data_IF_719035062341
#
_entry.id   IF_719035062341
#
_cell.length_a   1.000
_cell.length_b   1.000
_cell.length_c   1.000
_cell.angle_alpha   90.00
_cell.angle_beta   90.00
_cell.angle_gamma   90.00
#
_symmetry.space_group_name_H-M   'P 1'
#
loop_
_entity.id
_entity.type
_entity.pdbx_description
1 polymer ?
#
# COMPACT_ATOMS: atom_id res chain seq x y z
N UNK A 1 6.75 -0.65 19.03
CA UNK A 1 6.15 -0.07 20.53
C UNK A 1 6.59 -0.53 21.70
N UNK A 2 7.10 0.57 22.58
CA UNK A 2 8.24 0.69 23.38
C UNK A 2 7.28 0.84 24.89
N UNK A 3 7.44 0.22 25.84
CA UNK A 3 6.61 0.01 27.13
C UNK A 3 7.67 1.16 27.46
N UNK A 4 6.45 2.14 28.31
CA UNK A 4 7.28 3.56 28.85
C UNK A 4 6.51 3.78 30.34
N UNK A 5 7.06 4.42 31.27
CA UNK A 5 6.33 4.99 32.59
C UNK A 5 6.35 6.21 32.85
N UNK A 6 6.00 7.03 32.76
CA UNK A 6 5.55 8.40 32.71
C UNK A 6 4.39 9.16 34.47
N UNK A 7 4.95 9.25 34.93
CA UNK A 7 4.12 9.82 36.53
C UNK A 7 3.46 8.63 37.05
N UNK A 8 3.77 7.50 36.92
CA UNK A 8 3.08 6.55 38.24
C UNK A 8 2.59 5.94 36.42
N UNK A 9 2.00 5.94 35.61
CA UNK A 9 0.76 5.64 34.49
C UNK A 9 1.70 4.61 33.34
N UNK A 10 1.39 3.14 33.24
CA UNK A 10 2.00 2.84 32.56
C UNK A 10 1.72 2.56 31.32
N UNK A 11 2.26 3.16 29.69
CA UNK A 11 1.96 3.03 28.67
C UNK A 11 2.53 2.75 27.87
N UNK A 12 2.37 3.14 26.28
CA UNK A 12 3.50 2.06 25.51
C UNK A 12 3.67 3.52 24.44
N UNK A 13 4.68 4.03 24.14
CA UNK A 13 5.48 4.94 23.33
C UNK A 13 5.38 4.14 21.79
N UNK A 14 4.94 5.01 20.91
CA UNK A 14 5.84 4.49 19.37
C UNK A 14 7.02 4.84 19.07
N UNK A 15 8.11 3.87 18.56
CA UNK A 15 9.39 4.30 18.37
C UNK A 15 9.37 5.19 17.23
N UNK A 16 10.18 5.69 16.88
CA UNK A 16 10.61 6.52 15.73
C UNK A 16 10.05 5.43 14.29
N UNK A 17 11.04 4.31 14.37
CA UNK A 17 10.66 3.51 13.14
C UNK A 17 8.66 3.09 12.57
N UNK A 18 8.34 2.88 14.08
CA UNK A 18 7.03 2.81 13.71
C UNK A 18 6.25 3.88 13.57
N UNK A 19 6.63 5.08 14.04
CA UNK A 19 6.24 6.14 13.72
C UNK A 19 5.84 6.36 12.07
N UNK A 20 7.39 6.08 11.53
CA UNK A 20 7.63 6.35 10.38
C UNK A 20 6.78 5.59 9.29
N UNK A 21 6.68 4.47 9.73
CA UNK A 21 5.85 2.47 9.04
C UNK A 21 4.58 3.73 8.80
N UNK A 22 3.84 4.28 10.17
CA UNK A 22 2.61 4.39 10.15
C UNK A 22 2.30 5.97 9.48
N UNK A 23 3.12 6.88 9.54
CA UNK A 23 3.46 7.94 8.88
C UNK A 23 2.88 7.68 6.81
N UNK A 24 4.06 6.93 6.75
CA UNK A 24 4.22 6.55 5.36
C UNK A 24 2.44 5.25 4.51
N UNK A 25 2.50 4.68 5.68
CA UNK A 25 0.97 4.61 5.56
C UNK A 25 -0.12 4.74 5.18
N UNK A 26 -0.81 5.88 6.06
CA UNK A 26 -1.27 7.04 5.58
C UNK A 26 -1.28 7.68 4.77
N UNK A 27 0.04 7.94 4.38
CA UNK A 27 0.20 8.85 3.65
C UNK A 27 0.06 8.02 1.91
N UNK A 28 0.29 6.66 2.08
CA UNK A 28 0.41 6.16 0.24
C UNK A 28 -1.48 5.63 0.46
N UNK A 29 -2.11 5.67 1.61
CA UNK A 29 -3.04 5.54 1.20
C UNK A 29 -4.40 6.91 1.03
N UNK A 30 -4.01 7.76 1.14
CA UNK A 30 -4.44 9.34 0.66
C UNK A 30 -3.51 9.62 -0.36
N UNK A 31 -2.53 9.23 -0.40
CA UNK A 31 -1.84 9.85 -2.19
C UNK A 31 -1.25 8.41 -2.27
N UNK A 32 -1.36 7.69 -3.46
CA UNK A 32 -0.66 6.60 -3.78
C UNK A 32 0.49 7.49 -4.56
N UNK A 33 1.30 6.62 -4.69
CA UNK A 33 2.16 6.84 -5.24
C UNK A 33 2.33 6.27 -6.79
N UNK A 34 2.92 6.61 -8.10
CA UNK A 34 3.19 5.68 -9.10
C UNK A 34 4.08 6.28 -9.73
N UNK A 35 5.04 5.31 -10.65
CA UNK A 35 6.23 5.60 -11.08
C UNK A 35 6.04 6.58 -13.04
N UNK A 36 6.80 6.86 -13.05
CA UNK A 36 7.29 7.40 -14.55
C UNK A 36 8.05 6.21 -15.15
N UNK A 37 7.74 6.24 -16.53
CA UNK A 37 8.41 5.63 -17.49
C UNK A 37 9.73 5.27 -17.10
N UNK A 38 10.67 6.45 -16.44
CA UNK A 38 11.89 6.65 -16.43
C UNK A 38 12.34 6.29 -14.99
N UNK A 39 11.48 5.94 -14.06
CA UNK A 39 11.56 5.75 -12.20
C UNK A 39 12.33 4.82 -11.99
N UNK A 40 13.53 4.55 -11.16
CA UNK A 40 14.07 2.97 -10.96
C UNK A 40 13.35 1.78 -10.42
N UNK A 41 13.99 1.21 -10.94
CA UNK A 41 13.17 -0.15 -9.56
C UNK A 41 14.38 -0.67 -9.01
N UNK A 42 13.91 -1.50 -7.69
CA UNK A 42 14.28 -2.09 -6.45
C UNK A 42 14.44 -3.46 -7.24
N UNK A 43 15.65 -4.51 -7.27
CA UNK A 43 15.31 -6.25 -7.38
C UNK A 43 15.90 -6.33 -5.96
N UNK A 44 15.23 -7.41 -5.43
CA UNK A 44 15.54 -7.88 -4.21
C UNK A 44 16.35 -9.58 -4.11
N UNK A 45 17.26 -9.78 -3.77
CA UNK A 45 17.97 -11.37 -4.34
C UNK A 45 17.82 -11.52 -2.43
N UNK A 46 17.30 -12.85 -2.01
CA UNK A 46 17.67 -13.56 -0.94
C UNK A 46 17.63 -15.06 -1.33
N UNK A 47 18.04 -15.61 -1.07
CA UNK A 47 18.08 -16.85 -0.91
C UNK A 47 17.84 -17.08 0.31
N UNK A 48 16.74 -18.25 0.79
CA UNK A 48 16.60 -18.98 2.43
C UNK A 48 16.99 -20.10 1.94
N UNK A 49 17.37 -20.83 2.72
CA UNK A 49 17.03 -22.24 2.37
C UNK A 49 16.29 -22.93 3.33
N UNK A 50 15.74 -23.98 3.14
CA UNK A 50 14.67 -24.47 3.04
C UNK A 50 14.48 -24.79 4.57
N UNK A 51 15.54 -25.10 5.40
CA UNK A 51 15.54 -25.15 6.95
C UNK A 51 14.75 -23.77 7.37
N UNK A 52 14.64 -22.53 7.06
CA UNK A 52 14.02 -21.34 7.09
C UNK A 52 13.05 -21.11 6.41
N UNK A 53 12.36 -22.15 5.85
CA UNK A 53 10.93 -21.94 5.43
C UNK A 53 9.98 -20.74 5.87
N UNK A 54 9.57 -21.02 6.99
CA UNK A 54 8.83 -19.77 7.86
C UNK A 54 8.95 -18.46 7.66
N UNK A 55 10.59 -18.65 7.96
CA UNK A 55 10.85 -17.08 7.42
C UNK A 55 10.58 -16.44 5.93
N UNK A 56 10.80 -17.15 5.27
CA UNK A 56 10.82 -17.26 3.67
C UNK A 56 9.13 -17.06 3.43
N UNK A 57 8.14 -17.66 4.13
CA UNK A 57 6.63 -17.41 4.26
C UNK A 57 6.46 -16.07 4.77
N UNK A 58 7.29 -15.97 5.46
CA UNK A 58 6.86 -14.31 5.83
C UNK A 58 7.26 -13.26 5.18
N UNK A 59 8.58 -13.89 4.65
CA UNK A 59 9.16 -12.65 3.39
C UNK A 59 8.34 -12.16 2.66
N UNK A 60 8.17 -13.22 2.04
CA UNK A 60 7.20 -13.42 0.72
C UNK A 60 5.35 -12.79 1.31
N UNK A 61 5.11 -12.87 1.98
CA UNK A 61 3.56 -12.38 2.79
C UNK A 61 4.09 -10.46 2.65
N UNK A 62 5.11 -10.40 3.46
CA UNK A 62 5.05 -9.23 3.76
C UNK A 62 5.39 -8.23 2.63
N UNK A 63 6.35 -9.00 1.89
CA UNK A 63 6.82 -8.28 0.35
C UNK A 63 5.57 -7.95 -0.52
N UNK A 64 4.81 -8.85 -0.97
CA UNK A 64 3.53 -8.72 -1.45
C UNK A 64 2.45 -7.52 -1.03
N UNK A 65 2.25 -7.63 1.03
CA UNK A 65 1.52 -7.08 0.96
C UNK A 65 1.91 -5.44 1.12
N UNK A 66 3.03 -4.87 0.70
CA UNK A 66 3.75 -3.57 0.47
C UNK A 66 3.46 -3.42 -1.29
N UNK A 67 3.39 -3.97 -1.95
CA UNK A 67 3.53 -4.36 -3.72
C UNK A 67 4.53 -4.62 -4.40
N UNK A 68 5.08 -5.78 -3.95
CA UNK A 68 6.32 -6.17 -4.72
C UNK A 68 5.64 -7.59 -5.55
N UNK A 69 6.85 -7.41 -6.69
CA UNK A 69 6.26 -8.57 -7.89
C UNK A 69 7.57 -9.70 -7.58
N UNK A 70 6.94 -10.93 -7.46
CA UNK A 70 8.24 -12.04 -7.38
C UNK A 70 8.43 -12.86 -9.37
N UNK A 71 9.73 -12.01 -9.40
CA UNK A 71 10.19 -12.74 -10.82
C UNK A 71 10.25 -14.52 -10.31
N UNK A 72 11.42 -14.51 -9.34
CA UNK A 72 11.39 -16.02 -9.14
C UNK A 72 11.39 -16.28 -7.28
N UNK A 73 11.29 -17.37 -7.05
CA UNK A 73 11.79 -17.36 -5.64
C UNK A 73 12.81 -16.76 -4.90
N UNK A 74 13.82 -16.61 -5.12
CA UNK A 74 15.02 -15.83 -4.97
C UNK A 74 14.93 -14.34 -5.42
N UNK A 75 13.82 -14.19 -6.36
CA UNK A 75 14.53 -12.59 -6.92
C UNK A 75 12.70 -11.93 -6.71
N UNK A 76 13.40 -10.61 -6.33
CA UNK A 76 11.53 -9.78 -6.06
C UNK A 76 12.09 -8.65 -6.83
N UNK A 77 11.04 -7.95 -7.18
CA UNK A 77 11.01 -6.73 -7.85
C UNK A 77 10.15 -5.71 -7.36
N UNK A 78 10.50 -4.19 -7.60
CA UNK A 78 9.87 -3.08 -7.03
C UNK A 78 10.30 -1.91 -7.77
N UNK A 79 9.28 -1.07 -7.11
CA UNK A 79 9.32 0.33 -7.60
C UNK A 79 10.48 0.83 -6.63
N UNK A 80 11.36 1.39 -6.96
CA UNK A 80 12.71 1.54 -6.32
C UNK A 80 12.35 2.38 -4.81
N UNK A 81 10.65 3.52 -4.61
CA UNK A 81 10.58 3.76 -3.97
C UNK A 81 10.57 3.23 -2.26
N UNK A 82 9.84 1.95 -2.72
CA UNK A 82 9.91 0.51 -1.87
C UNK A 82 10.98 0.24 -0.78
N UNK A 83 12.11 0.66 -1.23
CA UNK A 83 13.45 0.69 -1.25
C UNK A 83 13.42 0.08 0.51
N UNK A 84 13.09 1.84 1.41
CA UNK A 84 13.17 1.98 2.30
C UNK A 84 12.36 0.62 3.07
N UNK A 85 10.85 0.69 2.90
CA UNK A 85 10.09 -0.14 2.99
C UNK A 85 10.51 -1.76 3.12
N UNK A 86 11.30 -2.01 1.97
CA UNK A 86 11.58 -3.44 1.98
C UNK A 86 12.85 -3.40 2.96
N UNK A 87 14.22 -2.81 3.29
CA UNK A 87 14.85 -2.66 3.93
C UNK A 87 14.29 -3.10 5.57
N UNK A 88 13.36 -2.72 5.69
CA UNK A 88 12.59 -2.47 7.11
C UNK A 88 12.33 -3.67 7.44
N UNK A 89 11.28 -4.41 6.39
CA UNK A 89 10.94 -5.97 6.32
C UNK A 89 11.85 -6.92 6.67
N UNK A 90 12.93 -6.54 6.02
CA UNK A 90 14.38 -7.60 5.94
C UNK A 90 14.38 -7.12 7.14
N UNK A 91 15.19 -6.25 7.71
CA UNK A 91 15.61 -6.16 8.93
C UNK A 91 14.83 -6.65 10.23
N UNK A 92 13.26 -6.46 10.25
CA UNK A 92 12.62 -7.14 11.20
C UNK A 92 12.62 -8.59 11.33
N UNK A 93 12.94 -9.26 10.15
CA UNK A 93 12.98 -10.73 9.98
C UNK A 93 14.43 -11.16 10.01
N UNK A 94 15.52 -10.29 11.00
CA UNK A 94 16.62 -10.62 11.15
C UNK A 94 17.17 -10.84 9.43
N UNK A 95 17.19 -10.69 8.26
CA UNK A 95 17.24 -11.27 7.27
C UNK A 95 18.33 -10.10 6.21
N UNK A 96 18.64 -9.10 6.63
CA UNK A 96 19.41 -7.91 6.49
C UNK A 96 21.18 -8.42 5.53
N UNK A 97 21.64 -9.19 6.28
CA UNK A 97 22.63 -9.92 5.81
C UNK A 97 22.56 -10.88 4.67
N UNK A 98 21.43 -11.38 4.67
CA UNK A 98 20.94 -12.35 3.25
C UNK A 98 20.29 -12.06 2.32
N UNK A 99 20.45 -10.57 2.21
CA UNK A 99 19.57 -10.15 0.89
C UNK A 99 20.49 -8.94 0.75
N UNK A 100 20.21 -8.55 -1.09
CA UNK A 100 20.96 -7.59 -1.42
C UNK A 100 19.72 -6.85 -2.43
N UNK A 101 19.74 -5.89 -2.08
CA UNK A 101 19.16 -4.94 -3.32
C UNK A 101 19.94 -4.20 -4.46
N UNK A 102 19.24 -4.04 -5.57
CA UNK A 102 19.98 -3.53 -7.09
C UNK A 102 18.79 -2.35 -7.10
N UNK A 103 19.27 -1.11 -7.24
CA UNK A 103 18.56 -0.52 -8.46
C UNK A 103 19.07 -0.07 -9.29
N UNK A 104 17.65 -0.60 -10.55
CA UNK A 104 18.40 -0.48 -11.62
C UNK A 104 17.33 0.23 -12.81
N UNK A 105 17.81 0.31 -14.09
CA UNK A 105 16.48 1.04 -14.57
C UNK A 105 15.73 0.30 -15.27
N UNK A 106 14.64 0.72 -16.18
CA UNK A 106 13.87 0.01 -16.21
C UNK A 106 14.34 -1.76 -17.05
N UNK A 107 13.50 -2.42 -16.66
CA UNK A 107 13.71 -3.93 -16.97
C UNK A 107 13.85 -4.06 -18.86
N UNK A 108 14.85 -5.16 -18.94
CA UNK A 108 14.83 -5.36 -20.05
C UNK A 108 14.24 -7.40 -20.41
N UNK A 109 13.40 -7.37 -21.42
CA UNK A 109 13.42 -8.58 -21.50
C UNK A 109 12.92 -8.83 -22.81
N UNK A 110 13.01 -10.27 -23.13
CA UNK A 110 13.00 -10.83 -24.76
C UNK A 110 11.57 -10.54 -24.64
N UNK A 111 10.73 -10.74 -24.16
CA UNK A 111 9.09 -10.60 -24.49
C UNK A 111 8.43 -8.86 -24.10
N UNK A 112 7.50 -8.87 -24.57
CA UNK A 112 6.88 -7.41 -24.05
C UNK A 112 6.93 -7.07 -22.66
N UNK A 113 7.50 -6.41 -22.02
CA UNK A 113 7.66 -5.60 -20.98
C UNK A 113 6.42 -6.15 -19.81
N UNK A 114 5.15 -5.93 -20.72
CA UNK A 114 3.73 -5.58 -20.03
C UNK A 114 3.55 -7.29 -19.53
N UNK A 115 4.41 -7.63 -20.90
CA UNK A 115 3.45 -9.77 -20.57
C UNK A 115 4.43 -10.33 -18.81
N UNK A 116 5.93 -9.80 -19.07
CA UNK A 116 6.59 -10.31 -18.51
C UNK A 116 5.76 -9.25 -16.92
N UNK A 117 5.71 -8.13 -16.48
CA UNK A 117 5.24 -7.71 -15.30
C UNK A 117 4.37 -8.73 -15.18
N UNK A 118 2.94 -8.80 -16.02
CA UNK A 118 1.85 -9.47 -15.66
C UNK A 118 1.90 -11.01 -14.79
N UNK A 119 2.71 -11.50 -14.83
CA UNK A 119 3.50 -12.59 -14.39
C UNK A 119 4.25 -12.49 -12.90
N UNK A 120 4.63 -11.48 -13.26
CA UNK A 120 5.59 -10.89 -11.49
C UNK A 120 4.40 -10.06 -10.37
N UNK A 121 3.64 -10.00 -10.72
CA UNK A 121 2.14 -9.67 -10.40
C UNK A 121 0.47 -10.01 -10.39
N UNK A 122 0.39 -10.40 -9.31
CA UNK A 122 -1.20 -10.30 -9.59
C UNK A 122 -2.41 -9.04 -10.29
N UNK A 123 -1.99 -8.61 -11.50
CA UNK A 123 -2.22 -7.67 -11.59
C UNK A 123 -4.05 -7.72 -12.04
N UNK A 124 -4.85 -9.24 -12.18
CA UNK A 124 -6.10 -9.37 -12.40
C UNK A 124 -6.65 -9.28 -10.73
N UNK A 125 -6.13 -9.55 -9.96
CA UNK A 125 -6.28 -9.49 -8.41
C UNK A 125 -6.52 -7.79 -7.90
N UNK A 126 -5.75 -7.69 -8.55
CA UNK A 126 -5.26 -5.73 -7.88
C UNK A 126 -6.50 -5.31 -8.99
N UNK A 127 -6.71 -5.27 -10.40
CA UNK A 127 -7.92 -4.67 -10.81
C UNK A 127 -9.02 -5.12 -10.67
N UNK A 128 -9.18 -6.28 -9.98
CA UNK A 128 -10.56 -6.35 -9.17
C UNK A 128 -10.83 -5.53 -8.23
N UNK A 129 -10.05 -5.44 -6.75
CA UNK A 129 -10.24 -4.80 -5.95
C UNK A 129 -10.14 -3.29 -6.59
N UNK A 130 -10.15 -2.32 -7.56
CA UNK A 130 -10.51 -1.48 -8.03
C UNK A 130 -12.09 -1.77 -8.35
N UNK A 131 -12.29 -2.36 -8.91
CA UNK A 131 -13.70 -2.80 -10.09
C UNK A 131 -14.68 -2.57 -8.63
N UNK A 132 -14.20 -3.30 -7.80
CA UNK A 132 -14.98 -3.55 -6.49
C UNK A 132 -15.09 -2.39 -5.94
N UNK A 133 -14.34 -1.71 -6.11
CA UNK A 133 -14.39 0.01 -4.73
C UNK A 133 -15.33 0.73 -5.95
N UNK A 134 -15.15 0.68 -7.28
CA UNK A 134 -15.61 1.76 -8.40
C UNK A 134 -17.31 1.66 -7.84
N UNK A 135 -17.28 0.08 -7.99
CA UNK A 135 -18.91 -0.44 -7.75
C UNK A 135 -19.92 -0.19 -6.85
N UNK A 136 -18.82 -0.30 -5.51
CA UNK A 136 -19.20 0.99 -4.05
C UNK A 136 -19.49 1.88 -4.08
N UNK A 137 -18.61 2.65 -4.49
CA UNK A 137 -18.89 4.78 -4.60
C UNK A 137 -19.91 4.62 -5.63
N UNK A 138 -19.96 4.07 -6.56
CA UNK A 138 -21.71 4.58 -7.32
C UNK A 138 -22.47 4.68 -6.44
N UNK A 139 -22.84 3.89 -5.10
CA UNK A 139 -24.03 4.01 -4.58
C UNK A 139 -23.47 4.88 -3.30
N UNK A 140 -22.45 5.87 -3.47
CA UNK A 140 -22.00 6.96 -2.11
C UNK A 140 -23.02 8.49 -2.61
N UNK A 141 -23.59 8.55 -1.89
CA UNK A 141 -24.52 9.81 -2.72
C UNK A 141 -22.89 11.03 -2.88
N UNK A 142 -23.21 11.91 -3.47
CA UNK A 142 -22.52 12.75 -4.30
C UNK A 142 -22.62 13.75 -3.88
N UNK A 143 -23.52 14.72 -2.84
CA UNK A 143 -23.55 15.74 -2.48
C UNK A 143 -23.18 15.39 -0.83
N UNK A 144 -22.90 17.01 0.03
CA UNK A 144 -23.22 17.00 1.24
C UNK A 144 -22.72 16.22 2.20
N UNK A 145 -22.52 15.88 2.44
CA UNK A 145 -21.85 15.52 3.06
C UNK A 145 -22.22 15.85 3.93
N UNK A 146 -22.87 15.57 4.83
CA UNK A 146 -23.68 16.54 5.96
C UNK A 146 -22.63 15.56 7.14
N UNK A 147 -22.69 16.36 8.26
CA UNK A 147 -22.00 16.15 9.33
C UNK A 147 -22.49 15.46 10.36
N UNK A 148 -22.76 14.10 9.92
CA UNK A 148 -24.15 13.41 10.73
C UNK A 148 -23.36 11.96 10.80
N UNK A 149 -24.18 10.52 11.61
CA UNK A 149 -23.72 9.38 11.87
C UNK A 149 -23.40 8.83 10.08
N UNK A 150 -24.70 8.84 9.42
CA UNK A 150 -24.38 8.39 7.73
C UNK A 150 -23.35 8.80 7.60
N UNK A 151 -23.40 10.18 7.01
CA UNK A 151 -21.36 10.33 6.34
C UNK A 151 -20.60 9.76 6.79
N UNK A 152 -20.55 9.93 8.14
CA UNK A 152 -19.44 8.88 8.92
C UNK A 152 -19.16 7.74 8.72
N UNK A 153 -20.09 6.83 8.96
CA UNK A 153 -20.65 5.47 8.50
C UNK A 153 -19.78 5.14 6.78
N UNK A 154 -20.36 6.01 5.94
CA UNK A 154 -19.93 6.00 4.95
C UNK A 154 -18.44 6.12 4.33
N UNK A 155 -18.09 7.31 4.64
CA UNK A 155 -16.43 7.34 4.99
C UNK A 155 -16.01 6.37 5.51
N UNK A 156 -16.00 5.76 6.41
CA UNK A 156 -15.38 4.65 7.20
C UNK A 156 -15.50 3.39 5.63
N UNK A 157 -17.10 3.01 5.55
CA UNK A 157 -16.51 1.90 5.04
C UNK A 157 -15.63 2.55 3.30
N UNK A 158 -15.71 3.46 2.76
CA UNK A 158 -15.09 4.42 2.10
C UNK A 158 -13.79 3.73 2.08
N UNK A 159 -13.25 4.22 3.10
CA UNK A 159 -11.78 4.15 3.64
C UNK A 159 -11.23 2.06 3.98
N UNK A 160 -12.14 1.71 4.27
CA UNK A 160 -12.03 -0.11 4.80
C UNK A 160 -11.80 -0.56 3.30
N UNK A 161 -12.89 -0.43 2.05
CA UNK A 161 -12.31 -1.17 0.86
C UNK A 161 -11.54 -0.83 -0.01
N UNK A 162 -10.93 0.48 0.63
CA UNK A 162 -9.67 0.98 -0.08
C UNK A 162 -8.37 1.27 0.03
N UNK A 163 -8.34 0.84 1.41
CA UNK A 163 -6.78 1.22 1.93
C UNK A 163 -5.90 0.17 1.85
N UNK A 164 -6.03 -0.95 1.48
CA UNK A 164 -5.43 -2.40 0.66
C UNK A 164 -4.74 -2.50 -0.79
N UNK A 165 -5.62 -1.33 -1.33
CA UNK A 165 -5.43 -1.22 -2.79
C UNK A 165 -3.96 -0.48 -3.37
N UNK A 166 -3.36 0.79 -2.53
CA UNK A 166 -2.51 1.64 -2.54
C UNK A 166 -1.41 0.92 -2.48
N UNK A 167 -1.27 -0.36 -0.77
CA UNK A 167 -0.73 -1.44 -0.70
C UNK A 167 0.03 -2.15 -1.64
N UNK A 168 -1.02 -3.11 -2.53
CA UNK A 168 -1.20 -4.18 -3.55
C UNK A 168 -0.58 -3.51 -4.77
N UNK A 169 -0.94 -2.44 -4.54
CA UNK A 169 -0.85 -1.77 -6.47
C UNK A 169 0.57 -0.87 -6.13
N UNK A 170 1.79 -1.32 -6.71
CA UNK A 170 3.07 -0.74 -6.55
C UNK A 170 2.81 0.08 -7.34
N UNK A 171 1.60 0.95 -8.20
CA UNK A 171 1.87 1.93 -9.07
C UNK A 171 2.92 2.04 -10.39
N UNK A 172 2.92 0.56 -11.01
CA UNK A 172 3.61 0.66 -12.01
C UNK A 172 3.43 1.77 -13.60
N UNK A 173 4.59 1.94 -14.16
CA UNK A 173 3.99 2.33 -15.46
C UNK A 173 3.04 2.37 -16.40
N UNK A 174 2.04 3.25 -17.22
CA UNK A 174 0.92 3.05 -17.69
C UNK A 174 1.65 1.97 -18.85
N UNK A 175 2.47 2.29 -19.33
CA UNK A 175 3.07 1.08 -19.98
C UNK A 175 3.26 -0.38 -20.14
N UNK A 176 3.40 -0.38 -18.91
CA UNK A 176 3.54 -2.13 -17.94
C UNK A 176 2.13 -2.50 -17.96
N UNK A 177 1.16 -1.71 -18.00
CA UNK A 177 -0.14 -1.92 -17.45
C UNK A 177 -1.22 -2.45 -18.59
N UNK A 178 -2.28 -3.57 -18.71
CA UNK A 178 -3.14 -3.70 -19.50
C UNK A 178 -3.99 -2.25 -19.61
N UNK A 179 -4.45 -1.96 -21.25
CA UNK A 179 -4.56 -1.09 -21.42
C UNK A 179 -6.32 -0.37 -21.18
N UNK A 180 -7.26 -1.21 -20.33
CA UNK A 180 -7.91 -1.22 -19.30
C UNK A 180 -7.69 -1.37 -17.86
N UNK A 181 -6.45 -0.52 -17.96
CA UNK A 181 -6.40 -0.42 -16.03
C UNK A 181 -6.97 0.24 -15.52
N UNK A 182 -8.24 -0.09 -14.61
CA UNK A 182 -8.72 0.52 -13.64
C UNK A 182 -7.78 1.50 -12.68
N UNK A 183 -7.31 1.47 -12.66
CA UNK A 183 -6.09 2.08 -11.28
C UNK A 183 -6.55 3.86 -11.13
N UNK A 184 -6.29 4.24 -12.57
CA UNK A 184 -6.44 5.52 -12.44
C UNK A 184 -7.78 6.46 -12.37
N UNK A 185 -8.85 5.49 -12.75
CA UNK A 185 -9.96 5.87 -12.80
C UNK A 185 -10.68 5.76 -10.88
N UNK A 186 -10.04 4.68 -10.33
CA UNK A 186 -10.11 4.29 -8.79
C UNK A 186 -9.45 4.84 -8.03
N UNK A 187 -8.66 5.80 -8.65
CA UNK A 187 -7.51 6.87 -7.69
C UNK A 187 -8.61 8.34 -7.34
N UNK A 188 -8.69 8.74 -8.94
CA UNK A 188 -9.58 10.08 -9.34
C UNK A 188 -10.46 9.59 -8.18
N UNK A 189 -11.44 8.86 -8.05
CA UNK A 189 -12.80 8.50 -7.31
C UNK A 189 -12.23 8.82 -5.92
N UNK A 190 -11.49 7.84 -5.53
CA UNK A 190 -11.66 8.00 -4.05
C UNK A 190 -11.08 9.26 -3.60
N UNK A 191 -10.29 9.94 -4.54
CA UNK A 191 -9.63 10.95 -3.72
C UNK A 191 -11.26 12.30 -3.85
N UNK A 192 -11.69 11.86 -4.92
CA UNK A 192 -13.20 12.95 -5.21
C UNK A 192 -14.16 13.09 -3.88
N UNK A 193 -14.22 11.76 -3.77
CA UNK A 193 -15.15 11.33 -2.57
C UNK A 193 -14.63 11.30 -1.54
N UNK A 194 -13.74 11.26 -1.36
CA UNK A 194 -12.68 10.83 0.74
C UNK A 194 -12.34 12.52 0.77
N UNK A 195 -12.24 13.48 -0.16
CA UNK A 195 -12.44 15.04 0.33
C UNK A 195 -13.52 15.45 0.61
N UNK A 196 -14.46 14.78 0.04
CA UNK A 196 -16.04 15.72 0.07
C UNK A 196 -16.61 15.24 1.98
N UNK A 197 -16.26 13.79 2.03
CA UNK A 197 -16.75 13.17 3.21
C UNK A 197 -15.44 13.42 4.34
N UNK A 198 -14.24 13.65 4.24
CA UNK A 198 -13.43 13.61 5.29
C UNK A 198 -14.10 15.04 6.04
N UNK A 199 -14.01 15.99 5.83
CA UNK A 199 -14.44 17.56 6.23
C UNK A 199 -15.77 16.88 7.55
N UNK A 200 -16.77 16.26 6.65
CA UNK A 200 -18.33 16.43 7.29
C UNK A 200 -17.48 15.29 8.24
N UNK A 201 -17.32 14.55 8.28
CA UNK A 201 -16.80 13.47 9.21
C UNK A 201 -16.32 13.32 10.71
N UNK A 202 -15.19 14.49 10.33
CA UNK A 202 -14.30 15.26 11.35
C UNK A 202 -15.62 16.14 11.96
N UNK A 203 -16.09 16.99 11.36
CA UNK A 203 -17.31 17.71 12.07
C UNK A 203 -17.86 16.74 12.77
N UNK A 204 -18.14 15.68 12.38
CA UNK A 204 -19.19 14.90 12.91
C UNK A 204 -18.70 14.04 14.50
N UNK A 205 -17.12 13.70 14.26
CA UNK A 205 -16.66 13.18 15.00
C UNK A 205 -16.62 14.65 16.54
N UNK A 206 -15.87 15.59 16.11
CA UNK A 206 -16.06 16.44 16.75
C UNK A 206 -17.21 16.85 17.68
N UNK A 207 -18.09 16.73 16.90
CA UNK A 207 -19.48 17.63 17.60
C UNK A 207 -19.92 16.64 18.59
N UNK A 208 -19.24 15.03 18.47
CA UNK A 208 -19.50 13.98 20.00
C UNK A 208 -18.55 14.16 20.88
N UNK A 209 -17.54 14.60 20.58
CA UNK A 209 -16.63 14.83 21.49
C UNK A 209 -16.37 15.66 22.43
N UNK A 210 -17.25 16.97 21.74
CA UNK A 210 -16.92 18.52 22.54
C UNK A 210 -18.34 18.76 23.13
N UNK A 211 -19.69 17.47 23.34
CA UNK A 211 -21.07 17.47 23.74
C UNK A 211 -20.58 16.55 25.57
N UNK A 212 -19.18 16.16 26.01
CA UNK A 212 -19.04 15.91 27.21
C UNK A 212 -18.21 16.81 27.52
#
# INVERSE_FOLDING_TARGET
MVAVERGGVAGYEVDSRASRMLERGDRRIHIPRSMAAQDPWCLISXXLPESERERRHQLRRQLHWIGCGMVSPXLWVAPDYLRQEIQDILESLGLGERAVLFTTSRPHAVEELRDVVARWWDLGAIAALYLDFITFSEQVPKRXXKADSSTFATYVNLIDRWRMIPYLDPGLPSDCLPTDWPGGAGVDLFQRISTSHALASKDFVRSIIGSR
#
